data_IF_100580317971
#
_entry.id   IF_100580317971
#
_cell.length_a   1.000
_cell.length_b   1.000
_cell.length_c   1.000
_cell.angle_alpha   90.00
_cell.angle_beta   90.00
_cell.angle_gamma   90.00
#
_symmetry.space_group_name_H-M   'P 1'
#
loop_
_entity.id
_entity.type
_entity.pdbx_description
1 polymer ?
#
# COMPACT_ATOMS: atom_id res chain seq x y z
N UNK A 1 40.98 -28.38 -22.68
CA UNK A 1 41.07 -27.23 -23.37
C UNK A 1 41.46 -27.70 -24.80
N UNK A 2 40.86 -28.50 -25.44
CA UNK A 2 40.57 -28.74 -27.11
C UNK A 2 39.36 -28.33 -27.35
N UNK A 3 38.96 -28.22 -28.74
CA UNK A 3 38.04 -27.68 -29.44
C UNK A 3 37.28 -26.25 -29.37
N UNK A 4 38.10 -25.12 -29.67
CA UNK A 4 37.61 -23.92 -29.99
C UNK A 4 38.33 -23.53 -31.33
N UNK A 5 37.90 -24.28 -32.29
CA UNK A 5 38.31 -24.12 -33.55
C UNK A 5 37.64 -24.63 -34.83
N UNK A 6 36.24 -24.66 -34.31
CA UNK A 6 35.25 -25.01 -35.54
C UNK A 6 35.11 -23.48 -36.14
N UNK A 7 34.86 -22.95 -37.06
CA UNK A 7 34.13 -22.27 -37.49
C UNK A 7 32.67 -21.98 -36.78
N UNK A 8 32.32 -21.15 -36.38
CA UNK A 8 31.33 -21.23 -35.50
C UNK A 8 30.29 -20.51 -36.40
N UNK A 9 28.85 -21.96 -37.19
CA UNK A 9 28.14 -21.14 -38.20
C UNK A 9 27.03 -20.64 -37.58
N UNK A 10 26.90 -19.20 -37.41
CA UNK A 10 25.71 -18.70 -36.83
C UNK A 10 24.60 -18.73 -37.46
N UNK A 11 23.87 -20.15 -36.80
CA UNK A 11 23.04 -20.37 -37.10
C UNK A 11 21.15 -19.88 -36.36
N UNK A 12 22.23 -19.84 -34.89
CA UNK A 12 20.60 -19.11 -34.32
C UNK A 12 21.44 -17.28 -33.72
N UNK A 13 20.68 -16.67 -34.02
CA UNK A 13 20.66 -15.28 -34.51
C UNK A 13 19.75 -14.35 -33.68
N UNK A 14 19.61 -14.47 -32.23
CA UNK A 14 18.35 -13.74 -31.13
C UNK A 14 18.38 -12.17 -31.81
N UNK A 15 19.13 -11.65 -32.13
CA UNK A 15 19.11 -10.23 -32.93
C UNK A 15 18.00 -9.95 -34.23
N UNK A 16 17.65 -11.50 -34.95
CA UNK A 16 16.62 -11.18 -35.92
C UNK A 16 15.30 -11.22 -35.21
N UNK A 17 14.86 -11.31 -34.20
CA UNK A 17 13.39 -11.44 -33.17
C UNK A 17 13.61 -9.86 -32.79
N UNK A 18 14.81 -8.93 -32.66
CA UNK A 18 14.48 -7.90 -32.48
C UNK A 18 15.00 -6.57 -33.49
N UNK A 19 14.56 -6.98 -34.71
CA UNK A 19 14.93 -6.14 -36.21
C UNK A 19 14.33 -5.27 -36.30
N UNK A 20 12.82 -5.91 -36.04
CA UNK A 20 11.79 -4.80 -36.36
C UNK A 20 10.99 -4.66 -35.43
N UNK A 21 10.12 -3.65 -35.60
CA UNK A 21 8.69 -3.23 -34.59
C UNK A 21 7.53 -4.55 -34.43
N UNK A 22 7.35 -4.94 -35.36
CA UNK A 22 6.20 -6.32 -35.38
C UNK A 22 6.67 -7.63 -34.37
N UNK A 23 8.20 -7.61 -34.83
CA UNK A 23 8.42 -9.07 -33.93
C UNK A 23 9.23 -8.97 -32.57
N UNK A 24 9.48 -7.50 -32.38
CA UNK A 24 9.70 -7.22 -31.15
C UNK A 24 8.24 -7.14 -30.19
N UNK A 25 7.02 -7.09 -30.50
CA UNK A 25 6.02 -6.64 -30.18
C UNK A 25 5.32 -8.39 -30.01
N UNK A 26 5.53 -8.95 -31.16
CA UNK A 26 4.88 -10.48 -30.89
C UNK A 26 5.76 -11.51 -29.73
N UNK A 27 6.91 -10.98 -29.57
CA UNK A 27 7.63 -11.47 -28.63
C UNK A 27 7.87 -11.21 -27.13
N UNK A 28 6.98 -9.98 -27.36
CA UNK A 28 6.95 -9.12 -25.62
C UNK A 28 5.69 -9.96 -24.66
N UNK A 29 6.65 -10.75 -23.96
CA UNK A 29 5.77 -11.56 -22.60
C UNK A 29 5.05 -10.87 -21.37
N UNK A 30 5.19 -9.48 -21.05
CA UNK A 30 4.65 -8.76 -20.41
C UNK A 30 3.94 -7.30 -20.99
N UNK A 31 2.49 -6.69 -20.44
CA UNK A 31 2.08 -5.46 -21.14
C UNK A 31 2.13 -4.66 -19.55
N UNK A 32 2.25 -3.54 -19.79
CA UNK A 32 1.51 -2.69 -18.52
C UNK A 32 0.37 -2.45 -18.97
N UNK A 33 -0.63 -2.26 -18.54
CA UNK A 33 -1.98 -1.69 -18.28
C UNK A 33 -2.37 -0.89 -17.80
N UNK A 34 -3.57 0.37 -17.77
CA UNK A 34 -4.00 0.82 -16.45
C UNK A 34 -4.66 0.18 -15.23
N UNK A 35 -5.06 -1.17 -15.47
CA UNK A 35 -5.70 -2.48 -14.90
C UNK A 35 -4.66 -2.68 -14.16
N UNK A 36 -3.45 -2.50 -13.90
CA UNK A 36 -2.15 -2.96 -13.58
C UNK A 36 -1.89 -2.11 -12.11
N UNK A 37 -2.42 -0.58 -11.96
CA UNK A 37 -2.22 0.86 -11.31
C UNK A 37 -3.55 0.47 -9.72
N UNK A 38 -3.06 1.10 -8.88
CA UNK A 38 -3.49 1.52 -8.37
C UNK A 38 -3.57 3.18 -7.46
N UNK A 39 -4.23 4.34 -7.49
CA UNK A 39 -3.50 5.12 -7.36
C UNK A 39 -4.06 5.82 -5.68
N UNK A 40 -2.91 5.84 -5.02
CA UNK A 40 -2.79 6.44 -3.74
C UNK A 40 -3.40 7.98 -3.56
N UNK A 41 -4.44 8.34 -2.40
CA UNK A 41 -4.66 9.99 -2.43
C UNK A 41 -4.77 10.18 -0.72
N UNK A 42 -4.31 11.21 -0.44
CA UNK A 42 -4.40 11.78 1.05
C UNK A 42 -5.43 12.68 0.78
N UNK A 43 -6.25 12.18 2.23
CA UNK A 43 -7.74 12.60 2.52
C UNK A 43 -7.51 13.49 3.76
N UNK A 44 -7.94 15.11 3.80
CA UNK A 44 -8.29 15.78 4.56
C UNK A 44 -9.41 16.58 4.93
N UNK A 45 -9.82 17.17 6.48
CA UNK A 45 -10.89 17.84 6.57
C UNK A 45 -11.26 18.89 5.99
N UNK A 46 -12.24 19.36 5.34
CA UNK A 46 -12.53 20.49 4.86
C UNK A 46 -13.50 20.44 3.85
N UNK A 47 -13.50 21.65 2.40
CA UNK A 47 -14.49 21.74 1.58
C UNK A 47 -13.57 22.86 0.35
N UNK A 48 -13.63 22.17 -0.43
CA UNK A 48 -12.55 22.75 -1.87
C UNK A 48 -11.41 23.20 -1.11
N UNK A 49 -10.48 21.98 -0.27
CA UNK A 49 -9.17 21.88 0.23
C UNK A 49 -8.15 21.22 -0.54
N UNK A 50 -7.15 21.73 -1.52
CA UNK A 50 -6.03 21.49 -1.85
C UNK A 50 -4.87 21.66 -1.74
N UNK A 51 -4.25 20.74 -0.80
CA UNK A 51 -2.72 21.63 0.13
C UNK A 51 -1.95 20.81 -0.68
N UNK A 52 -0.50 21.06 -1.34
CA UNK A 52 0.35 20.32 -1.95
C UNK A 52 1.49 20.12 -0.81
N UNK A 53 1.86 18.98 -1.12
CA UNK A 53 2.91 18.13 -0.50
C UNK A 53 4.13 18.48 -0.87
N UNK A 54 5.08 19.29 -0.10
CA UNK A 54 6.18 19.90 -0.66
C UNK A 54 7.47 18.83 -1.32
N UNK A 55 7.24 17.30 -0.37
CA UNK A 55 8.30 16.58 -0.55
C UNK A 55 7.63 15.43 -2.19
N UNK A 56 6.12 16.30 -2.24
CA UNK A 56 5.65 14.90 -3.54
C UNK A 56 5.60 16.21 -4.07
N UNK A 57 6.16 16.59 -5.07
CA UNK A 57 5.61 17.19 -6.35
C UNK A 57 4.61 16.43 -6.98
N UNK A 58 3.54 17.45 -7.42
CA UNK A 58 2.50 16.84 -8.08
C UNK A 58 1.17 16.35 -7.25
N UNK A 59 1.51 16.01 -6.06
CA UNK A 59 0.62 15.37 -5.03
C UNK A 59 0.01 16.12 -4.07
N UNK A 60 -1.47 16.13 -3.72
CA UNK A 60 -1.95 16.87 -2.65
C UNK A 60 -2.69 16.18 -1.31
N UNK A 61 -2.54 16.61 -0.85
CA UNK A 61 -3.52 16.45 0.55
C UNK A 61 -5.11 17.23 -0.14
N UNK A 62 -6.41 16.79 0.08
CA UNK A 62 -7.55 16.84 -0.41
C UNK A 62 -8.65 16.64 0.31
N UNK A 63 -9.67 17.62 0.54
CA UNK A 63 -10.70 17.16 1.22
C UNK A 63 -11.92 16.30 0.49
N UNK A 64 -13.12 15.76 1.29
CA UNK A 64 -13.29 14.70 0.34
C UNK A 64 -14.06 15.12 -1.15
N UNK A 65 -14.84 16.23 -1.21
CA UNK A 65 -15.16 16.68 -2.14
C UNK A 65 -14.15 16.89 -3.35
N UNK A 66 -12.45 17.36 -3.44
CA UNK A 66 -11.69 17.25 -4.27
C UNK A 66 -11.13 15.91 -4.69
N UNK A 67 -11.49 15.18 -3.70
CA UNK A 67 -10.99 13.30 -3.74
C UNK A 67 -12.19 13.12 -4.78
N UNK A 68 -12.99 13.21 -4.94
CA UNK A 68 -14.16 12.83 -5.77
C UNK A 68 -14.08 13.26 -7.32
N UNK A 69 -13.86 14.32 -6.98
CA UNK A 69 -13.39 14.79 -8.72
C UNK A 69 -11.77 14.63 -9.07
N UNK A 70 -10.81 14.24 -8.47
CA UNK A 70 -9.64 13.52 -8.90
C UNK A 70 -9.67 11.73 -9.02
N UNK A 71 -10.57 11.29 -8.31
CA UNK A 71 -11.14 10.09 -8.72
C UNK A 71 -11.95 9.50 -9.94
N UNK A 72 -12.75 10.67 -9.88
CA UNK A 72 -13.13 10.39 -11.37
C UNK A 72 -12.76 11.12 -12.79
N UNK A 73 -11.64 11.59 -12.31
CA UNK A 73 -10.62 11.08 -13.50
C UNK A 73 -9.60 10.21 -13.44
N UNK A 74 -9.02 9.37 -12.48
CA UNK A 74 -8.65 8.20 -12.65
C UNK A 74 -9.63 7.22 -13.02
N UNK A 75 -10.57 7.24 -13.08
CA UNK A 75 -11.99 6.48 -13.25
C UNK A 75 -12.06 6.50 -14.67
N UNK A 76 -12.27 7.41 -15.24
CA UNK A 76 -12.22 7.49 -17.31
C UNK A 76 -10.81 7.62 -17.47
N UNK A 77 -9.72 7.54 -16.50
CA UNK A 77 -8.27 7.20 -17.71
C UNK A 77 -8.88 5.22 -17.36
N UNK A 78 -9.48 4.67 -16.70
CA UNK A 78 -9.22 3.71 -16.85
C UNK A 78 -8.80 2.55 -15.56
N UNK A 79 -8.01 3.77 -14.13
CA UNK A 79 -7.39 2.72 -13.67
C UNK A 79 -8.70 2.35 -12.54
N UNK A 80 -8.65 0.93 -11.98
CA UNK A 80 -10.14 -0.16 -11.55
C UNK A 80 -10.05 0.21 -9.76
N UNK A 81 -8.88 1.29 -9.40
CA UNK A 81 -9.04 1.68 -7.77
C UNK A 81 -7.97 2.27 -7.54
N UNK A 82 -8.62 2.63 -5.91
CA UNK A 82 -8.18 3.95 -5.47
C UNK A 82 -7.74 3.69 -4.12
N UNK A 83 -6.59 3.96 -3.56
CA UNK A 83 -6.29 4.13 -2.01
C UNK A 83 -6.39 4.94 -1.03
N UNK A 84 -6.90 4.90 -0.74
CA UNK A 84 -7.30 6.02 0.75
C UNK A 84 -5.67 6.41 1.95
N UNK A 85 -5.46 7.18 2.21
CA UNK A 85 -4.74 7.56 3.42
C UNK A 85 -4.87 8.56 3.96
N UNK A 86 -5.64 8.98 5.60
CA UNK A 86 -6.14 9.90 6.24
C UNK A 86 -4.98 11.19 6.87
N UNK A 87 -5.16 12.36 6.48
CA UNK A 87 -4.56 13.31 7.38
C UNK A 87 -5.44 13.42 8.25
N UNK A 88 -4.74 12.95 9.73
CA UNK A 88 -6.06 13.21 11.23
C UNK A 88 -5.48 14.63 11.90
N UNK A 89 -6.05 15.57 12.06
CA UNK A 89 -6.07 16.05 13.27
C UNK A 89 -5.41 16.19 14.02
N UNK A 90 -4.18 16.78 15.01
CA UNK A 90 -3.93 16.48 16.36
C UNK A 90 -5.32 16.17 17.08
N UNK A 91 -6.03 16.85 17.04
CA UNK A 91 -7.02 17.19 18.27
C UNK A 91 -7.82 15.44 18.84
N UNK A 92 -7.83 15.01 17.17
CA UNK A 92 -8.44 13.41 17.17
C UNK A 92 -7.35 12.18 17.35
N UNK A 93 -6.10 12.84 17.48
CA UNK A 93 -5.28 11.56 17.89
C UNK A 93 -5.06 11.24 19.43
N UNK A 94 -4.98 10.17 19.62
CA UNK A 94 -5.17 9.49 21.11
C UNK A 94 -4.09 8.29 20.90
N UNK A 95 -3.82 7.78 22.50
CA UNK A 95 -2.88 6.62 22.02
C UNK A 95 -3.79 5.10 22.01
N UNK A 96 -4.87 5.13 22.51
CA UNK A 96 -6.46 4.68 21.79
C UNK A 96 -6.61 4.16 20.45
N UNK A 97 -6.33 5.32 19.43
CA UNK A 97 -6.71 5.57 18.28
C UNK A 97 -8.19 5.42 18.28
N UNK A 98 -8.97 5.53 18.90
CA UNK A 98 -10.45 5.80 18.85
C UNK A 98 -11.15 6.25 17.50
N UNK A 99 -10.43 7.05 17.06
CA UNK A 99 -11.17 8.01 15.92
C UNK A 99 -11.09 6.97 14.38
N UNK A 100 -9.88 5.84 14.49
CA UNK A 100 -9.87 4.91 13.29
C UNK A 100 -10.94 4.22 13.52
N UNK A 101 -11.98 3.90 14.27
CA UNK A 101 -13.17 3.24 14.10
C UNK A 101 -14.42 3.91 13.92
N UNK A 102 -14.46 5.28 14.29
CA UNK A 102 -15.00 6.08 14.54
C UNK A 102 -16.13 5.97 12.88
N UNK A 103 -17.50 5.32 13.17
CA UNK A 103 -18.15 5.56 12.29
C UNK A 103 -18.26 6.45 11.41
N UNK A 104 -18.14 7.88 11.96
CA UNK A 104 -18.36 9.41 11.54
C UNK A 104 -17.03 9.80 11.03
N UNK A 105 -15.81 9.12 11.21
CA UNK A 105 -14.74 9.27 11.16
C UNK A 105 -14.35 9.99 9.28
N UNK A 106 -13.21 10.36 8.72
CA UNK A 106 -12.91 11.24 7.86
C UNK A 106 -12.70 9.82 6.82
N UNK A 107 -12.23 8.79 6.82
CA UNK A 107 -12.24 7.65 5.86
C UNK A 107 -13.47 7.10 5.70
N UNK A 108 -14.51 7.12 6.73
CA UNK A 108 -16.03 6.43 7.27
C UNK A 108 -16.52 7.30 5.87
N UNK A 109 -16.53 8.64 6.40
CA UNK A 109 -17.20 9.52 5.08
C UNK A 109 -16.68 9.79 3.74
N UNK A 110 -15.76 9.74 3.58
CA UNK A 110 -14.67 9.42 2.33
C UNK A 110 -15.22 8.22 1.37
N UNK A 111 -15.31 7.48 1.71
CA UNK A 111 -15.74 6.08 1.20
C UNK A 111 -17.15 6.26 0.81
N UNK A 112 -17.96 6.04 1.59
CA UNK A 112 -19.33 6.47 1.48
C UNK A 112 -19.32 7.56 0.44
N UNK A 113 -19.52 8.48 0.74
CA UNK A 113 -19.02 9.63 -0.61
C UNK A 113 -19.09 9.21 -1.76
N UNK A 114 -17.67 8.32 -1.69
CA UNK A 114 -16.89 7.62 -3.08
C UNK A 114 -17.63 6.81 -3.80
N UNK A 115 -18.12 5.37 -3.06
CA UNK A 115 -19.42 4.88 -3.16
C UNK A 115 -20.88 5.34 -4.06
N UNK A 116 -21.13 6.64 -3.50
CA UNK A 116 -22.31 7.35 -3.78
C UNK A 116 -21.62 7.70 -5.09
N UNK A 117 -20.75 8.09 -5.39
CA UNK A 117 -20.41 9.43 -6.93
C UNK A 117 -19.40 8.39 -7.97
N UNK A 118 -19.10 7.19 -7.41
CA UNK A 118 -18.34 5.78 -8.42
C UNK A 118 -18.25 4.84 -8.07
N UNK A 119 -19.62 4.24 -7.57
CA UNK A 119 -19.77 2.85 -6.74
C UNK A 119 -18.93 2.11 -8.02
N UNK A 120 -18.85 1.75 -8.98
CA UNK A 120 -17.95 1.22 -9.92
C UNK A 120 -16.08 1.02 -9.76
N UNK A 121 -16.19 2.14 -8.97
CA UNK A 121 -14.49 2.59 -8.97
C UNK A 121 -14.40 1.70 -7.15
N UNK A 122 -12.81 0.55 -7.77
CA UNK A 122 -12.43 0.02 -6.38
C UNK A 122 -11.91 0.96 -5.44
N UNK A 123 -12.29 0.86 -4.06
CA UNK A 123 -12.02 1.77 -2.76
C UNK A 123 -10.99 0.48 -1.88
N UNK A 124 -9.71 0.97 -2.19
CA UNK A 124 -9.00 0.60 -1.09
C UNK A 124 -8.40 1.16 0.34
N UNK A 125 -8.76 1.29 1.31
CA UNK A 125 -8.44 1.36 3.10
C UNK A 125 -7.25 1.07 3.34
N UNK A 126 -6.16 2.12 3.97
CA UNK A 126 -5.21 1.34 4.49
C UNK A 126 -5.37 1.27 6.19
N UNK A 127 -5.30 0.29 6.62
CA UNK A 127 -5.54 -0.43 7.82
C UNK A 127 -4.40 -0.09 8.58
N UNK A 128 -4.34 0.75 9.46
CA UNK A 128 -3.29 1.08 10.37
C UNK A 128 -3.49 2.24 11.40
N UNK A 129 -3.07 2.27 12.43
CA UNK A 129 -3.31 3.33 13.35
C UNK A 129 -2.24 4.05 13.58
N UNK A 130 -0.92 4.39 12.76
CA UNK A 130 -0.10 5.70 12.65
C UNK A 130 -0.93 6.92 12.58
N UNK A 131 -1.75 7.17 11.79
CA UNK A 131 -2.63 8.61 11.58
C UNK A 131 -3.25 8.86 12.75
N UNK A 132 -3.46 8.13 14.13
CA UNK A 132 -4.43 8.07 14.46
C UNK A 132 -4.14 8.18 15.80
N UNK A 133 -3.06 7.33 16.66
CA UNK A 133 -2.13 7.58 17.56
C UNK A 133 -1.33 9.16 17.48
N UNK A 134 -1.40 9.18 19.01
CA UNK A 134 -0.59 10.58 19.43
C UNK A 134 0.73 10.33 19.46
N UNK A 135 1.33 9.46 18.99
CA UNK A 135 2.83 8.77 18.80
C UNK A 135 3.54 8.42 17.97
N UNK A 136 2.66 8.51 16.75
CA UNK A 136 2.39 7.89 15.32
C UNK A 136 3.25 6.43 15.05
N UNK A 137 3.13 5.55 15.87
CA UNK A 137 3.44 4.57 15.80
C UNK A 137 2.27 3.80 14.76
N UNK A 138 2.17 2.43 14.43
CA UNK A 138 1.21 1.68 14.15
C UNK A 138 0.54 1.10 14.78
N UNK A 139 0.79 0.43 15.95
CA UNK A 139 -0.17 0.05 16.77
C UNK A 139 0.12 0.32 18.36
N UNK A 140 -0.77 0.20 19.17
CA UNK A 140 -0.91 1.14 20.71
C UNK A 140 0.43 0.71 21.02
N UNK A 141 0.75 1.35 22.50
CA UNK A 141 2.01 1.24 23.21
C UNK A 141 1.90 0.99 24.51
N UNK A 142 3.41 0.64 25.36
CA UNK A 142 2.60 0.78 26.76
C UNK A 142 3.21 1.83 27.52
N UNK A 143 3.65 1.75 28.62
CA UNK A 143 4.53 3.02 29.35
C UNK A 143 5.89 3.11 29.26
N UNK A 144 6.39 1.65 28.68
CA UNK A 144 7.88 1.36 28.70
C UNK A 144 8.11 1.72 26.86
N UNK A 145 6.87 1.73 26.00
CA UNK A 145 7.39 2.37 24.59
C UNK A 145 7.16 0.99 23.83
N UNK A 146 6.94 0.21 24.07
CA UNK A 146 6.71 -1.54 23.70
C UNK A 146 5.39 -1.68 22.63
N UNK A 147 5.30 -2.00 21.32
CA UNK A 147 4.04 -1.83 20.70
C UNK A 147 3.36 -3.61 21.19
N UNK A 148 2.22 -3.11 21.32
CA UNK A 148 1.15 -4.08 21.71
C UNK A 148 0.75 -4.96 21.20
N UNK A 149 1.29 -6.19 20.32
CA UNK A 149 0.86 -6.92 19.51
C UNK A 149 -0.95 -7.06 19.63
N UNK A 150 -1.43 -7.59 20.69
CA UNK A 150 -2.53 -8.37 20.22
C UNK A 150 -3.81 -7.14 21.06
N UNK A 151 -3.56 -6.18 21.72
CA UNK A 151 -3.94 -5.03 21.65
C UNK A 151 -4.33 -4.49 20.25
N UNK A 152 -3.53 -3.82 19.64
CA UNK A 152 -3.11 -3.19 18.57
C UNK A 152 -4.10 -4.31 17.73
N UNK A 153 -3.90 -5.57 17.44
CA UNK A 153 -5.19 -6.14 16.35
C UNK A 153 -6.13 -6.62 16.65
N UNK A 154 -6.71 -6.00 18.29
CA UNK A 154 -7.93 -5.78 18.26
C UNK A 154 -8.98 -4.42 17.94
N UNK A 155 -7.93 -3.37 17.66
CA UNK A 155 -8.03 -1.81 17.00
C UNK A 155 -8.01 -2.30 15.43
N UNK A 156 -7.69 -2.68 15.22
CA UNK A 156 -7.53 -3.07 13.11
C UNK A 156 -8.54 -3.53 13.12
N UNK A 157 -9.10 -4.71 13.71
CA UNK A 157 -10.34 -5.25 13.63
C UNK A 157 -11.77 -4.01 13.69
N UNK A 158 -11.79 -3.52 14.58
CA UNK A 158 -12.94 -2.48 14.53
C UNK A 158 -12.13 -1.68 13.42
N UNK A 159 -11.38 -0.99 12.94
CA UNK A 159 -11.11 -0.34 11.74
C UNK A 159 -11.47 -1.41 10.71
N UNK A 160 -10.96 -1.82 10.50
CA UNK A 160 -11.06 -2.83 9.51
C UNK A 160 -13.16 -2.99 9.27
N UNK A 161 -13.73 -3.62 9.82
CA UNK A 161 -15.31 -3.57 10.18
C UNK A 161 -15.96 -2.05 9.79
N UNK A 162 -15.59 -0.96 10.52
CA UNK A 162 -15.95 -0.02 10.75
C UNK A 162 -15.86 0.40 9.06
N UNK A 163 -14.38 -0.07 7.98
CA UNK A 163 -13.89 1.01 6.49
C UNK A 163 -15.03 -0.39 5.98
N UNK A 164 -15.32 -1.77 6.40
CA UNK A 164 -16.03 -2.61 5.24
C UNK A 164 -17.56 -1.94 5.17
N UNK A 165 -18.31 -1.30 6.45
CA UNK A 165 -19.12 -0.90 6.83
C UNK A 165 -19.68 0.15 5.98
N UNK A 166 -18.60 1.13 5.81
CA UNK A 166 -18.78 2.29 4.88
C UNK A 166 -18.71 1.95 3.38
N UNK A 167 -18.36 0.77 2.88
CA UNK A 167 -18.42 0.62 1.93
C UNK A 167 -17.20 0.02 0.83
N UNK A 168 -16.05 0.00 1.70
CA UNK A 168 -14.63 -0.38 1.28
C UNK A 168 -14.37 -1.61 0.65
N UNK A 169 -14.26 -1.48 -0.68
CA UNK A 169 -14.25 -2.92 -1.32
C UNK A 169 -13.05 -3.93 -0.58
N UNK A 170 -12.05 -3.42 -0.04
CA UNK A 170 -10.46 -3.74 -0.01
C UNK A 170 -10.47 -3.20 1.17
N UNK A 171 -10.07 -3.82 2.69
CA UNK A 171 -8.76 -3.55 3.66
C UNK A 171 -7.99 -3.59 3.38
N UNK A 172 -6.87 -2.93 3.78
CA UNK A 172 -5.18 -3.13 2.94
C UNK A 172 -4.63 -2.93 4.73
N UNK A 173 -4.42 -3.97 5.46
CA UNK A 173 -3.85 -4.17 6.85
C UNK A 173 -2.00 -3.70 6.60
N UNK A 174 -1.31 -2.66 6.75
CA UNK A 174 0.04 -2.06 6.33
C UNK A 174 0.51 -1.85 7.94
N UNK A 175 0.34 -2.53 9.41
CA UNK A 175 0.66 -2.42 10.04
C UNK A 175 2.00 -3.15 10.57
N UNK A 176 1.77 -4.77 9.97
CA UNK A 176 2.80 -5.81 10.38
C UNK A 176 2.82 -6.56 12.03
N UNK A 177 1.61 -6.37 12.38
CA UNK A 177 1.43 -7.04 13.58
C UNK A 177 1.20 -8.67 13.34
N UNK A 178 1.58 -9.55 14.22
CA UNK A 178 0.77 -10.65 14.42
C UNK A 178 -0.49 -11.22 14.27
N UNK A 179 -0.86 -12.33 13.17
CA UNK A 179 -2.10 -12.80 12.89
C UNK A 179 -3.30 -11.81 12.84
N UNK A 180 -2.80 -10.37 12.39
CA UNK A 180 -3.85 -9.43 12.47
C UNK A 180 -4.83 -9.49 11.05
N UNK A 181 -4.79 -9.96 9.68
CA UNK A 181 -4.91 -10.88 8.79
C UNK A 181 -6.38 -11.77 9.12
N UNK A 182 -5.73 -12.78 10.05
CA UNK A 182 -6.77 -13.99 10.45
C UNK A 182 -7.76 -13.48 11.48
N UNK A 183 -7.36 -12.33 12.27
CA UNK A 183 -8.62 -11.36 13.30
C UNK A 183 -9.21 -10.92 12.44
N UNK A 184 -8.83 -10.00 11.64
CA UNK A 184 -9.76 -9.46 10.41
C UNK A 184 -10.13 -10.04 9.67
N UNK A 185 -10.28 -10.86 9.13
CA UNK A 185 -10.37 -12.37 7.99
C UNK A 185 -11.65 -12.43 8.67
N UNK A 186 -11.71 -13.36 9.64
CA UNK A 186 -12.76 -13.80 10.76
C UNK A 186 -13.82 -12.78 11.11
N UNK A 187 -13.46 -11.43 11.32
CA UNK A 187 -14.09 -10.83 12.02
C UNK A 187 -15.23 -10.29 10.61
N UNK A 188 -14.57 -10.03 9.41
CA UNK A 188 -15.37 -9.80 8.24
C UNK A 188 -16.17 -10.30 7.69
N UNK A 189 -15.91 -11.97 7.73
CA UNK A 189 -17.11 -13.06 7.32
C UNK A 189 -17.58 -13.42 8.80
N UNK A 190 -17.62 -13.16 9.92
CA UNK A 190 -18.56 -13.00 11.33
C UNK A 190 -19.77 -12.03 11.21
N UNK A 191 -19.08 -10.76 10.31
CA UNK A 191 -20.21 -9.85 10.27
C UNK A 191 -21.07 -9.82 8.57
N UNK A 192 -20.68 -10.87 8.03
CA UNK A 192 -20.95 -11.47 6.67
C UNK A 192 -20.65 -10.13 5.56
N UNK A 193 -19.63 -9.45 5.66
CA UNK A 193 -18.79 -8.22 4.71
C UNK A 193 -18.28 -9.34 3.90
N UNK A 194 -18.71 -10.88 3.28
CA UNK A 194 -17.90 -11.76 2.59
C UNK A 194 -17.20 -11.17 1.65
N UNK A 195 -17.62 -10.03 0.92
CA UNK A 195 -17.27 -9.39 -0.73
C UNK A 195 -15.70 -8.54 -0.58
N UNK A 196 -15.48 -8.06 0.89
CA UNK A 196 -14.43 -7.22 1.42
C UNK A 196 -12.99 -8.32 1.26
N UNK A 197 -12.46 -7.41 0.12
CA UNK A 197 -11.03 -8.28 -0.11
C UNK A 197 -9.96 -8.02 1.50
N UNK A 198 -8.47 -8.70 1.19
CA UNK A 198 -7.94 -8.07 1.85
C UNK A 198 -6.72 -8.35 1.28
N UNK A 199 -6.14 -6.72 1.15
CA UNK A 199 -4.89 -6.90 0.49
C UNK A 199 -3.83 -6.11 1.61
N UNK A 200 -2.74 -7.71 1.92
CA UNK A 200 -1.95 -7.67 3.02
C UNK A 200 -0.96 -6.45 2.89
N UNK A 201 -0.18 -5.76 3.13
CA UNK A 201 1.18 -5.49 3.48
C UNK A 201 2.43 -6.34 3.79
N UNK A 202 2.32 -7.81 3.26
CA UNK A 202 2.63 -8.61 3.78
C UNK A 202 3.95 -8.93 3.93
N UNK A 203 5.14 -8.10 3.17
CA UNK A 203 6.18 -8.00 3.13
C UNK A 203 6.92 -6.55 2.87
N UNK A 204 6.83 -5.61 4.50
CA UNK A 204 7.05 -4.20 4.77
C UNK A 204 8.19 -4.11 5.50
N UNK A 205 9.37 -3.11 5.06
CA UNK A 205 10.60 -3.38 5.33
C UNK A 205 10.73 -1.72 5.83
N UNK A 206 11.47 -1.82 7.12
CA UNK A 206 11.46 -0.43 7.81
C UNK A 206 12.33 -0.13 6.54
N UNK A 207 12.61 1.59 6.48
CA UNK A 207 13.28 1.97 5.60
C UNK A 207 12.71 4.00 5.42
N UNK A 208 14.05 4.41 4.97
CA UNK A 208 14.47 5.72 5.00
C UNK A 208 13.60 6.49 3.54
N UNK A 209 12.26 5.47 2.82
CA UNK A 209 11.94 6.25 1.87
C UNK A 209 10.54 6.10 2.53
N UNK A 210 10.05 6.12 3.16
CA UNK A 210 8.96 6.85 3.50
C UNK A 210 8.72 7.89 4.13
N UNK A 211 10.18 8.85 4.15
CA UNK A 211 10.19 9.72 4.98
C UNK A 211 8.97 11.39 4.60
N UNK A 212 8.89 11.48 2.82
CA UNK A 212 7.94 12.00 2.43
C UNK A 212 6.91 11.72 3.00
N UNK A 213 5.93 10.07 2.90
CA UNK A 213 4.98 10.07 3.54
C UNK A 213 4.84 10.26 5.09
N UNK A 214 5.42 10.11 5.51
CA UNK A 214 5.48 11.07 7.09
C UNK A 214 5.01 12.31 7.11
N UNK A 215 5.82 13.25 6.27
CA UNK A 215 4.86 14.80 5.76
C UNK A 215 4.04 14.33 5.56
N UNK A 216 3.47 13.99 4.62
CA UNK A 216 2.21 13.97 4.18
C UNK A 216 0.75 13.64 4.93
N UNK A 217 1.04 12.84 6.07
CA UNK A 217 -0.26 12.27 6.97
C UNK A 217 0.60 12.95 8.23
N UNK A 218 1.48 13.59 8.34
CA UNK A 218 1.72 14.88 9.50
C UNK A 218 2.01 13.71 10.48
N UNK A 219 2.69 12.80 10.50
CA UNK A 219 3.06 11.48 11.71
C UNK A 219 4.61 12.28 11.75
N UNK A 220 5.66 13.01 10.62
CA UNK A 220 6.97 12.83 11.34
C UNK A 220 7.11 14.09 12.55
N UNK A 221 6.38 14.97 13.12
CA UNK A 221 6.71 15.63 14.34
C UNK A 221 6.37 14.17 15.50
N UNK A 222 5.38 13.38 15.36
CA UNK A 222 5.12 12.60 16.70
C UNK A 222 6.48 11.59 17.03
N UNK A 223 6.97 10.94 15.81
CA UNK A 223 7.96 9.68 16.12
C UNK A 223 9.56 10.22 16.50
N UNK A 224 9.43 10.83 18.15
CA UNK A 224 10.60 11.47 18.57
C UNK A 224 11.17 10.12 19.17
N UNK A 225 12.12 9.66 18.50
CA UNK A 225 13.10 8.97 18.93
C UNK A 225 12.94 6.99 18.65
N UNK A 226 11.25 6.84 18.61
CA UNK A 226 11.16 5.53 18.87
C UNK A 226 11.18 4.35 16.79
N UNK A 227 12.09 3.94 16.88
CA UNK A 227 12.15 3.15 15.64
C UNK A 227 10.99 2.59 15.36
N UNK A 228 10.47 1.61 14.44
CA UNK A 228 9.06 0.88 13.93
C UNK A 228 9.91 -0.61 13.21
N UNK A 229 11.09 -0.37 13.32
CA UNK A 229 12.06 -1.77 13.61
C UNK A 229 11.94 -2.93 13.79
N UNK A 230 11.35 -3.09 15.23
CA UNK A 230 9.76 -3.58 16.29
C UNK A 230 9.41 -4.52 15.96
N UNK A 231 8.35 -3.66 14.76
CA UNK A 231 7.33 -4.46 13.79
C UNK A 231 7.80 -4.38 12.03
N UNK A 232 8.73 -3.55 11.43
CA UNK A 232 8.54 -3.67 10.72
C UNK A 232 10.16 -4.34 10.17
N UNK A 233 9.81 -5.19 8.77
CA UNK A 233 10.94 -6.14 8.21
C UNK A 233 12.13 -5.64 8.10
N UNK A 234 13.10 -6.11 8.98
CA UNK A 234 14.61 -6.01 8.89
C UNK A 234 15.07 -5.95 6.99
N UNK A 235 15.31 -4.70 6.60
CA UNK A 235 16.45 -4.44 5.43
C UNK A 235 16.99 -5.76 4.69
N UNK A 236 17.71 -6.11 5.50
CA UNK A 236 18.75 -7.68 4.90
C UNK A 236 17.80 -8.51 4.94
N UNK A 237 16.84 -8.69 5.21
CA UNK A 237 16.04 -10.33 5.75
C UNK A 237 15.21 -10.54 4.03
N UNK A 238 15.81 -11.02 3.22
CA UNK A 238 14.78 -11.51 2.44
C UNK A 238 13.85 -12.98 2.14
N UNK A 239 14.50 -13.88 3.48
CA UNK A 239 13.62 -15.60 3.24
C UNK A 239 12.54 -15.36 4.19
N UNK A 240 12.60 -13.73 5.04
CA UNK A 240 11.71 -13.65 6.01
C UNK A 240 10.08 -13.17 5.37
N UNK A 241 10.46 -12.51 4.30
CA UNK A 241 9.35 -11.95 3.78
C UNK A 241 8.65 -13.17 2.67
N UNK A 242 9.23 -14.27 2.39
CA UNK A 242 8.33 -15.32 1.67
C UNK A 242 7.47 -16.00 3.15
N UNK A 243 8.51 -16.00 4.45
CA UNK A 243 7.63 -16.60 5.34
C UNK A 243 6.30 -15.69 5.91
N UNK A 244 6.31 -14.68 5.51
CA UNK A 244 5.38 -13.31 6.31
C UNK A 244 4.28 -13.40 5.18
N UNK A 245 4.58 -13.90 4.31
CA UNK A 245 3.69 -13.73 3.28
C UNK A 245 2.69 -15.14 3.26
N UNK A 246 3.31 -16.27 3.87
CA UNK A 246 2.65 -17.58 3.71
C UNK A 246 1.98 -17.45 4.84
N UNK A 247 2.30 -16.72 5.89
CA UNK A 247 1.26 -16.51 7.17
C UNK A 247 0.35 -16.26 6.93
N UNK A 248 0.34 -14.38 5.82
CA UNK A 248 -0.60 -13.89 5.57
C UNK A 248 -1.78 -14.36 4.64
N UNK A 249 -1.68 -15.34 3.88
CA UNK A 249 -2.02 -16.15 2.71
C UNK A 249 -3.24 -17.22 3.61
N UNK A 250 -2.17 -18.07 4.34
CA UNK A 250 -2.89 -19.23 5.30
C UNK A 250 -3.93 -18.35 6.23
N UNK A 251 -3.71 -17.08 6.72
CA UNK A 251 -4.64 -16.60 7.70
C UNK A 251 -5.71 -15.62 6.44
N UNK A 252 -5.85 -16.12 5.26
CA UNK A 252 -7.19 -15.70 4.46
C UNK A 252 -6.83 -14.45 3.77
N UNK A 253 -5.93 -13.98 3.64
CA UNK A 253 -5.17 -12.69 2.24
C UNK A 253 -5.10 -12.83 1.61
N UNK A 254 -6.24 -12.32 0.11
CA UNK A 254 -6.54 -12.02 -0.87
C UNK A 254 -5.79 -11.95 -2.30
N UNK A 255 -4.68 -10.71 -1.50
CA UNK A 255 -3.82 -10.70 -2.43
C UNK A 255 -2.44 -9.94 -1.17
N UNK A 256 -1.21 -10.13 -1.58
CA UNK A 256 -0.27 -9.51 -0.92
C UNK A 256 0.72 -8.23 -1.57
N UNK A 257 1.27 -7.51 -0.53
CA UNK A 257 1.92 -6.60 -1.28
C UNK A 257 3.46 -6.32 -0.75
N UNK A 258 4.33 -6.16 -1.60
CA UNK A 258 5.86 -5.78 -0.95
C UNK A 258 5.91 -4.01 -0.71
N UNK A 259 6.20 -3.58 0.17
CA UNK A 259 6.94 -2.34 0.25
C UNK A 259 8.13 -2.48 1.16
N UNK A 260 9.03 -0.98 0.33
CA UNK A 260 9.17 -0.60 -0.61
C UNK A 260 8.72 -1.33 -1.88
N UNK A 261 8.94 -0.54 -3.10
CA UNK A 261 9.23 -1.54 -4.48
C UNK A 261 10.46 -1.67 -5.02
N UNK A 262 10.92 -0.94 -5.43
CA UNK A 262 12.52 -0.76 -6.20
C UNK A 262 13.13 -1.50 -5.71
N UNK A 263 13.97 -1.20 -4.16
CA UNK A 263 14.91 -1.73 -3.58
C UNK A 263 14.50 -3.39 -3.63
N UNK A 264 13.55 -4.12 -3.30
CA UNK A 264 12.91 -5.21 -3.35
C UNK A 264 11.92 -5.80 -4.52
N UNK A 265 13.03 -5.70 -5.59
CA UNK A 265 12.28 -6.35 -6.59
C UNK A 265 11.96 -8.07 -6.64
N UNK A 266 13.67 -8.43 -6.51
CA UNK A 266 14.22 -9.62 -6.36
C UNK A 266 13.17 -10.39 -5.38
N UNK A 267 12.49 -9.95 -4.27
CA UNK A 267 11.49 -10.17 -3.35
C UNK A 267 10.14 -10.42 -3.91
N UNK A 268 9.58 -9.36 -4.70
CA UNK A 268 8.57 -9.07 -5.72
C UNK A 268 8.22 -10.24 -6.49
N UNK A 269 9.56 -10.41 -7.21
CA UNK A 269 9.76 -11.74 -8.21
C UNK A 269 9.82 -13.42 -7.12
N UNK A 270 10.14 -13.58 -6.41
CA UNK A 270 10.56 -14.61 -5.23
C UNK A 270 8.89 -15.08 -4.71
N UNK A 271 8.25 -13.86 -4.68
CA UNK A 271 7.18 -14.17 -4.01
C UNK A 271 6.01 -14.72 -4.86
N UNK A 272 5.85 -13.85 -5.88
CA UNK A 272 5.18 -14.58 -6.97
C UNK A 272 5.26 -15.23 -7.55
N UNK A 273 6.11 -15.84 -7.51
CA UNK A 273 6.83 -17.51 -8.11
C UNK A 273 6.52 -18.42 -6.67
N UNK A 274 7.00 -18.33 -6.17
CA UNK A 274 6.58 -18.86 -4.64
C UNK A 274 5.20 -19.87 -4.71
N UNK A 275 4.28 -18.43 -4.87
CA UNK A 275 2.31 -18.38 -4.17
C UNK A 275 1.88 -18.51 -5.29
N UNK A 276 1.85 -17.34 -6.52
CA UNK A 276 1.03 -17.50 -7.31
C UNK A 276 -0.13 -16.58 -7.43
N UNK A 277 -0.34 -16.08 -5.97
CA UNK A 277 -1.27 -14.73 -5.54
C UNK A 277 -1.00 -13.55 -6.47
N UNK A 278 -2.22 -13.01 -6.50
CA UNK A 278 -2.20 -11.41 -6.70
C UNK A 278 -0.80 -10.86 -5.77
N UNK A 279 0.02 -10.24 -6.49
CA UNK A 279 1.15 -9.55 -6.22
C UNK A 279 1.29 -8.15 -6.43
N UNK A 280 1.21 -7.34 -5.55
CA UNK A 280 1.53 -6.00 -5.55
C UNK A 280 2.62 -5.54 -5.13
N UNK A 281 3.22 -3.92 -5.47
CA UNK A 281 4.07 -3.32 -4.85
C UNK A 281 3.76 -2.06 -5.04
N UNK A 282 4.26 -1.54 -3.48
CA UNK A 282 4.66 0.23 -3.36
C UNK A 282 5.25 0.94 -3.68
N UNK A 283 5.24 1.59 -4.53
CA UNK A 283 6.44 2.34 -4.96
C UNK A 283 6.24 3.68 -4.14
N UNK A 284 7.26 3.76 -2.96
CA UNK A 284 6.91 4.50 -2.13
C UNK A 284 7.29 6.02 -2.18
N UNK A 285 7.00 6.86 -1.78
CA UNK A 285 7.04 8.35 -1.63
C UNK A 285 8.49 9.04 -1.63
N UNK A 286 9.15 8.12 -1.30
CA UNK A 286 11.26 8.60 -1.52
C UNK A 286 11.20 7.94 -2.78
N UNK A 287 10.81 7.04 -3.04
CA UNK A 287 11.08 6.42 -4.85
C UNK A 287 10.60 7.56 -5.80
N UNK A 288 9.20 7.65 -5.27
CA UNK A 288 8.38 8.80 -6.23
C UNK A 288 9.19 10.29 -6.47
N UNK A 289 9.66 10.59 -5.40
CA UNK A 289 10.75 11.95 -5.28
C UNK A 289 11.45 11.80 -5.53
N UNK A 290 12.69 10.81 -5.88
CA UNK A 290 13.55 10.48 -6.47
C UNK A 290 13.24 10.48 -8.02
N UNK A 291 12.07 9.44 -8.56
CA UNK A 291 12.03 9.78 -9.91
C UNK A 291 11.62 10.92 -10.22
N UNK A 292 10.83 11.62 -9.73
CA UNK A 292 10.65 13.20 -10.07
C UNK A 292 11.56 13.74 -10.21
N UNK A 293 13.01 13.81 -9.42
CA UNK A 293 13.19 14.86 -9.50
C UNK A 293 14.45 14.25 -10.52
N UNK A 294 14.83 13.11 -10.53
CA UNK A 294 15.50 12.81 -11.68
C UNK A 294 14.97 13.39 -13.20
N UNK A 295 13.56 12.92 -13.27
CA UNK A 295 12.65 13.39 -14.63
C UNK A 295 12.67 14.52 -14.83
N UNK A 296 12.79 15.55 -13.86
CA UNK A 296 12.90 17.07 -13.88
C UNK A 296 14.47 17.70 -14.67
N UNK A 297 15.40 17.04 -14.38
CA UNK A 297 17.05 17.22 -14.99
C UNK A 297 17.08 16.51 -16.49
N UNK A 298 16.13 14.87 -16.87
CA UNK A 298 15.97 15.20 -17.87
C UNK A 298 16.77 13.49 -17.59
#
# INVERSE_FOLDING_TARGET
>A
IKEINKPMTITNRPRRMRNNDFSRRLMRESQLSVNHLIYPMFVIEGNGVRQKIQSMPGIFRQSIDQIILEASECFELGIPAIALFPVIDKQYKSESATESFNPNGLIQRAVIELKKNLPELGIITDIALDPYTSHGQDGLMDEEGNILNDETVEVLVKQALSHAKSGADIVAPSDMMDARVGKIRKALEDKHFFNTKILSYSAKYASAFYGPFREAVGSKVALSGVSKETYQMDPANSDEALYEVELDINEGADMVMIKPGIPYLDVLYRVKEAFGKPTFVYQVSGEYAMIKAASQKG
#
